data_IF_493066325450
#
_entry.id   IF_493066325450
#
_cell.length_a   1.000
_cell.length_b   1.000
_cell.length_c   1.000
_cell.angle_alpha   90.00
_cell.angle_beta   90.00
_cell.angle_gamma   90.00
#
_symmetry.space_group_name_H-M   'P 1'
#
loop_
_entity.id
_entity.type
_entity.pdbx_description
1 polymer ?
#
# COMPACT_ATOMS: atom_id res chain seq x y z
N UNK A 1 -1.19 10.25 18.12
CA UNK A 1 -1.39 10.62 17.27
C UNK A 1 -2.47 10.63 16.23
N UNK A 2 -2.78 11.67 15.69
CA UNK A 2 -4.54 11.90 15.41
C UNK A 2 -4.87 10.48 14.05
N UNK A 3 -6.13 10.54 13.75
CA UNK A 3 -6.95 9.45 12.99
C UNK A 3 -6.05 9.93 11.78
N UNK A 4 -6.07 11.24 10.77
CA UNK A 4 -5.14 11.63 9.80
C UNK A 4 -3.99 10.76 9.97
N UNK A 5 -2.97 11.01 10.59
CA UNK A 5 -1.98 10.56 10.54
C UNK A 5 -1.99 8.46 10.58
N UNK A 6 -2.92 8.34 11.70
CA UNK A 6 -2.98 7.14 11.43
C UNK A 6 -3.38 6.49 10.25
N UNK A 7 -4.11 7.14 9.50
CA UNK A 7 -4.33 6.75 7.88
C UNK A 7 -2.97 6.66 7.29
N UNK A 8 -2.30 7.92 7.12
CA UNK A 8 -0.94 8.13 5.96
C UNK A 8 -0.34 7.42 7.16
N UNK A 9 0.04 7.00 8.16
CA UNK A 9 1.19 6.09 8.66
C UNK A 9 0.41 4.68 8.08
N UNK A 10 -0.70 4.32 8.09
CA UNK A 10 -0.77 2.51 7.30
C UNK A 10 -0.67 2.99 5.68
N UNK A 11 -1.05 3.87 5.02
CA UNK A 11 -0.65 3.79 3.77
C UNK A 11 0.62 4.02 3.18
N UNK A 12 1.83 4.16 4.20
CA UNK A 12 3.00 4.53 3.89
C UNK A 12 3.24 2.95 4.64
N UNK A 13 3.40 1.91 5.40
CA UNK A 13 3.70 0.56 5.93
C UNK A 13 2.84 -0.01 4.66
N UNK A 14 2.01 0.14 4.37
CA UNK A 14 1.32 -1.02 2.78
C UNK A 14 2.24 -0.61 1.61
N UNK A 15 2.45 0.88 1.42
CA UNK A 15 3.53 0.91 0.11
C UNK A 15 4.71 0.14 0.54
N UNK A 16 5.57 0.80 1.75
CA UNK A 16 6.57 -0.39 2.25
C UNK A 16 6.60 -2.07 1.76
N UNK A 17 5.70 -2.27 2.16
CA UNK A 17 5.28 -3.90 1.80
C UNK A 17 5.13 -4.38 0.82
N UNK A 18 4.30 -3.69 -0.27
CA UNK A 18 4.27 -3.60 -1.79
C UNK A 18 5.67 -3.33 -2.46
N UNK A 19 6.58 -2.63 -2.18
CA UNK A 19 7.79 -2.17 -2.49
C UNK A 19 8.53 -3.35 -2.09
N UNK A 20 8.82 -3.91 -0.71
CA UNK A 20 9.53 -5.19 -1.09
C UNK A 20 8.77 -6.48 -1.78
N UNK A 21 7.68 -6.61 -1.89
CA UNK A 21 6.88 -7.57 -2.60
C UNK A 21 7.59 -7.25 -4.09
N UNK A 22 7.59 -6.57 -5.02
CA UNK A 22 7.79 -6.24 -6.02
C UNK A 22 9.31 -6.33 -6.05
N UNK A 23 10.40 -6.18 -4.96
CA UNK A 23 11.49 -6.52 -5.29
C UNK A 23 11.26 -8.58 -5.41
N UNK A 24 10.79 -8.63 -4.16
CA UNK A 24 10.86 -10.26 -4.14
C UNK A 24 10.24 -10.98 -5.47
N UNK A 25 9.58 -10.25 -6.34
CA UNK A 25 8.93 -10.99 -7.72
C UNK A 25 10.25 -10.40 -8.41
N UNK A 26 10.84 -9.34 -8.61
CA UNK A 26 11.52 -9.15 -9.82
C UNK A 26 13.31 -9.96 -9.54
N UNK A 27 13.80 -10.61 -8.18
CA UNK A 27 14.58 -11.60 -7.96
C UNK A 27 14.02 -12.60 -8.30
N UNK A 28 13.39 -13.37 -7.80
CA UNK A 28 12.35 -14.42 -8.49
C UNK A 28 12.29 -14.39 -9.60
N UNK A 29 11.75 -13.82 -10.53
CA UNK A 29 11.75 -13.83 -12.20
C UNK A 29 13.40 -14.18 -12.55
N UNK A 30 14.53 -13.46 -11.92
CA UNK A 30 15.71 -13.24 -12.17
C UNK A 30 16.70 -14.46 -12.13
N UNK A 31 16.37 -15.11 -10.57
CA UNK A 31 16.77 -16.37 -10.13
C UNK A 31 15.83 -17.32 -10.04
N UNK A 32 14.84 -17.12 -10.46
CA UNK A 32 13.88 -18.30 -10.11
C UNK A 32 14.04 -19.27 -11.65
N UNK A 33 13.33 -20.51 -10.99
CA UNK A 33 13.27 -21.45 -12.13
C UNK A 33 12.72 -21.47 -13.39
N UNK A 34 12.20 -19.65 -13.69
CA UNK A 34 11.79 -19.58 -14.88
C UNK A 34 13.36 -18.67 -16.01
N UNK A 35 14.28 -18.05 -15.13
CA UNK A 35 15.39 -17.34 -15.37
C UNK A 35 16.30 -18.73 -15.75
N UNK A 36 16.00 -19.85 -15.08
CA UNK A 36 16.82 -20.67 -15.36
C UNK A 36 17.31 -21.26 -16.94
N UNK A 37 15.20 -21.41 -17.36
CA UNK A 37 15.05 -22.22 -18.63
C UNK A 37 15.69 -21.19 -19.56
N UNK A 38 15.74 -20.03 -19.66
CA UNK A 38 16.16 -19.20 -20.62
C UNK A 38 17.48 -19.38 -20.66
N UNK A 39 18.29 -19.29 -19.56
CA UNK A 39 19.54 -19.16 -19.39
C UNK A 39 20.67 -20.15 -19.35
N UNK A 40 19.82 -21.29 -19.51
CA UNK A 40 20.56 -22.90 -19.33
C UNK A 40 21.36 -23.07 -20.69
N UNK A 41 21.60 -22.24 -21.42
CA UNK A 41 22.19 -22.22 -22.96
C UNK A 41 23.55 -21.86 -22.69
N UNK A 42 23.67 -21.11 -21.74
CA UNK A 42 25.17 -21.19 -21.13
C UNK A 42 26.30 -22.01 -20.60
N UNK A 43 26.65 -22.52 -21.11
CA UNK A 43 27.42 -23.26 -20.57
C UNK A 43 28.46 -23.01 -20.09
N UNK A 44 29.33 -22.05 -20.58
CA UNK A 44 30.45 -21.35 -19.89
C UNK A 44 30.50 -20.70 -18.98
N UNK A 45 30.80 -20.69 -17.44
CA UNK A 45 30.64 -20.05 -16.44
C UNK A 45 29.98 -20.58 -15.12
N UNK A 46 29.66 -22.11 -15.31
CA UNK A 46 28.82 -22.73 -14.34
C UNK A 46 28.79 -21.93 -13.03
N UNK A 47 30.22 -22.13 -12.39
CA UNK A 47 30.57 -21.80 -11.35
C UNK A 47 29.69 -20.44 -10.83
N UNK A 48 30.36 -19.67 -11.24
CA UNK A 48 29.77 -18.28 -11.50
C UNK A 48 28.34 -18.23 -11.21
N UNK A 49 27.91 -18.97 -12.21
CA UNK A 49 26.29 -18.63 -12.91
C UNK A 49 25.78 -19.50 -11.11
N UNK A 50 26.17 -20.28 -11.14
CA UNK A 50 25.57 -21.61 -9.66
C UNK A 50 25.81 -20.56 -8.50
N UNK A 51 26.96 -19.66 -8.34
CA UNK A 51 27.34 -19.32 -7.13
C UNK A 51 26.21 -17.76 -7.05
N UNK A 52 25.98 -16.83 -8.32
CA UNK A 52 24.84 -16.13 -8.46
C UNK A 52 23.39 -16.57 -7.80
N UNK A 53 22.95 -17.61 -8.18
CA UNK A 53 21.60 -18.51 -8.25
C UNK A 53 21.96 -18.62 -6.81
N UNK A 54 22.69 -19.08 -6.02
CA UNK A 54 22.68 -19.45 -4.94
C UNK A 54 22.99 -17.54 -3.93
N UNK A 55 23.09 -16.48 -4.64
CA UNK A 55 23.72 -15.48 -3.82
C UNK A 55 22.10 -15.10 -3.57
N UNK A 56 21.56 -15.04 -5.19
CA UNK A 56 19.95 -14.71 -5.59
C UNK A 56 19.09 -15.31 -4.47
N UNK A 57 19.27 -16.61 -4.26
CA UNK A 57 18.64 -17.46 -3.18
C UNK A 57 18.31 -16.94 -2.33
N UNK A 58 19.58 -17.10 -1.62
CA UNK A 58 19.31 -16.42 -0.32
C UNK A 58 19.23 -14.70 0.09
N UNK A 59 19.27 -14.04 -1.07
CA UNK A 59 18.53 -12.44 -0.85
C UNK A 59 17.46 -12.56 -0.89
N UNK A 60 16.86 -13.49 -1.70
CA UNK A 60 15.18 -13.92 -1.61
C UNK A 60 14.96 -14.23 -0.58
N UNK A 61 14.78 -15.24 0.22
CA UNK A 61 15.14 -15.80 1.32
C UNK A 61 14.75 -14.46 2.78
N UNK A 62 15.71 -13.71 2.34
CA UNK A 62 16.11 -12.41 3.18
C UNK A 62 15.08 -11.53 3.16
N UNK A 63 14.61 -11.34 1.64
CA UNK A 63 13.60 -10.06 1.78
C UNK A 63 12.38 -10.93 2.05
N UNK A 64 12.12 -11.82 1.53
CA UNK A 64 10.52 -12.62 2.46
C UNK A 64 10.53 -12.33 3.70
N UNK A 65 11.80 -12.74 4.77
CA UNK A 65 12.00 -12.78 6.09
C UNK A 65 11.38 -11.19 6.51
N UNK A 66 12.04 -10.21 5.38
CA UNK A 66 11.87 -8.95 5.50
C UNK A 66 10.03 -8.54 5.78
N UNK A 67 9.99 -9.40 4.55
CA UNK A 67 8.23 -8.60 4.29
C UNK A 67 7.39 -9.21 5.61
N UNK A 68 7.50 -10.77 5.68
CA UNK A 68 6.75 -10.94 7.04
C UNK A 68 7.54 -10.41 8.50
N UNK A 69 8.61 -10.07 8.56
CA UNK A 69 8.19 -9.27 9.81
C UNK A 69 7.43 -8.10 9.97
N UNK A 70 7.59 -7.35 8.29
CA UNK A 70 6.90 -6.12 8.53
C UNK A 70 5.83 -5.92 8.31
N UNK A 71 4.78 -7.08 8.19
CA UNK A 71 3.47 -7.33 7.85
C UNK A 71 2.94 -7.60 9.05
N UNK A 72 3.68 -8.58 10.22
CA UNK A 72 3.81 -8.55 11.44
C UNK A 72 3.52 -6.93 12.40
N UNK A 73 4.98 -6.50 12.17
CA UNK A 73 4.84 -4.89 12.64
C UNK A 73 3.81 -4.46 11.70
N UNK A 74 3.46 -4.54 11.07
CA UNK A 74 2.39 -3.46 10.44
C UNK A 74 0.71 -3.74 11.17
N UNK A 75 0.34 -4.89 11.80
CA UNK A 75 -0.93 -5.60 11.99
C UNK A 75 -1.42 -4.54 12.84
N UNK A 76 -0.58 -4.28 14.01
CA UNK A 76 -1.69 -2.87 14.65
C UNK A 76 -1.90 -1.44 14.13
N UNK A 77 -0.97 -0.98 13.17
CA UNK A 77 -1.68 0.22 12.18
C UNK A 77 -2.33 -0.23 11.57
N UNK A 78 -2.59 -1.04 10.92
CA UNK A 78 -3.77 -1.49 10.52
C UNK A 78 -5.46 -1.68 11.12
N UNK A 79 -5.16 -2.05 12.48
CA UNK A 79 -6.40 -2.05 13.48
C UNK A 79 -6.46 -1.06 13.78
N UNK A 80 -5.33 0.21 14.20
CA UNK A 80 -5.90 1.12 14.77
C UNK A 80 -6.88 2.47 12.81
N UNK A 81 -6.12 2.23 11.71
CA UNK A 81 -6.72 2.57 11.05
C UNK A 81 -8.52 1.79 10.48
N UNK A 82 -8.14 0.99 10.66
CA UNK A 82 -9.82 0.09 10.23
C UNK A 82 -10.38 0.69 11.83
N UNK A 83 -10.30 1.17 12.91
CA UNK A 83 -10.76 1.48 13.88
C UNK A 83 -11.91 2.92 13.22
N UNK A 84 -10.34 3.79 13.09
CA UNK A 84 -11.17 5.35 12.27
C UNK A 84 -12.01 4.89 11.17
N UNK A 85 -12.13 4.17 10.17
CA UNK A 85 -12.79 3.67 8.88
C UNK A 85 -14.07 3.80 9.85
N UNK A 86 -14.12 2.61 10.75
CA UNK A 86 -15.64 2.25 11.33
C UNK A 86 -16.41 3.70 11.68
N UNK A 87 -15.37 4.89 12.20
CA UNK A 87 -16.34 5.77 12.31
C UNK A 87 -16.84 6.65 11.42
N UNK A 88 -15.93 6.18 10.08
CA UNK A 88 -17.10 7.21 9.17
C UNK A 88 -18.12 7.20 8.32
N UNK A 89 -19.12 7.56 8.48
CA UNK A 89 -20.01 7.28 8.04
C UNK A 89 -21.05 6.88 6.89
N UNK A 90 -20.77 7.32 5.98
CA UNK A 90 -20.83 6.90 4.51
C UNK A 90 -20.39 5.31 4.50
N UNK A 91 -20.77 4.53 3.75
CA UNK A 91 -20.31 3.45 3.50
C UNK A 91 -19.43 3.92 2.53
N UNK A 92 -20.00 4.97 1.40
CA UNK A 92 -19.34 4.89 -0.19
C UNK A 92 -17.52 5.36 0.23
N UNK A 93 -17.93 6.28 1.14
CA UNK A 93 -16.46 7.21 2.02
C UNK A 93 -15.60 6.05 2.44
N UNK A 94 -16.12 5.10 3.72
CA UNK A 94 -15.29 3.90 3.95
C UNK A 94 -14.58 3.40 3.01
N UNK A 95 -15.12 2.97 1.89
CA UNK A 95 -14.25 2.11 0.77
C UNK A 95 -13.61 2.69 0.12
N UNK A 96 -13.58 4.08 0.03
CA UNK A 96 -12.31 5.08 -0.71
C UNK A 96 -11.27 5.41 0.35
N UNK A 97 -11.81 5.54 1.51
CA UNK A 97 -10.60 5.75 2.59
C UNK A 97 -10.01 4.19 2.97
N UNK A 98 -10.71 3.22 2.63
CA UNK A 98 -9.85 1.65 2.99
C UNK A 98 -8.95 1.43 1.57
N UNK A 99 -9.16 1.63 0.34
CA UNK A 99 -8.49 1.23 -0.39
C UNK A 99 -7.68 2.16 -1.04
N UNK A 100 -7.93 3.54 -0.41
CA UNK A 100 -6.61 4.00 -0.63
C UNK A 100 -5.17 4.13 0.88
N UNK A 101 -5.98 4.11 1.96
CA UNK A 101 -4.95 3.89 3.10
C UNK A 101 -4.77 2.53 3.59
N UNK A 102 -5.18 1.77 3.25
CA UNK A 102 -5.43 0.04 3.47
C UNK A 102 -4.29 -0.35 2.61
N UNK A 103 -5.19 -0.63 1.14
CA UNK A 103 -5.19 -1.48 0.25
C UNK A 103 -4.36 -0.38 -0.39
N UNK A 104 -3.60 0.49 -0.10
CA UNK A 104 -2.56 1.45 -0.98
C UNK A 104 -3.24 1.95 -2.71
N UNK A 105 -4.00 1.91 -3.07
CA UNK A 105 -4.18 1.98 -4.07
C UNK A 105 -4.24 3.61 -4.98
N UNK A 106 -4.21 4.15 -5.94
CA UNK A 106 -4.08 5.43 -6.25
C UNK A 106 -5.55 5.51 -6.16
N UNK A 107 -5.79 7.25 -6.90
CA UNK A 107 -7.22 7.60 -7.09
C UNK A 107 -7.23 7.06 -7.91
N UNK A 108 -7.15 7.09 -9.07
CA UNK A 108 -7.22 6.58 -10.40
C UNK A 108 -7.36 5.13 -10.39
N UNK A 109 -7.48 4.37 -9.18
CA UNK A 109 -7.46 2.85 -9.71
C UNK A 109 -8.79 2.73 -8.58
N UNK A 110 -8.74 3.54 -7.40
CA UNK A 110 -10.24 3.39 -6.81
C UNK A 110 -10.89 4.20 -7.52
N UNK A 111 -10.70 4.94 -8.69
CA UNK A 111 -12.12 5.83 -9.72
C UNK A 111 -12.52 4.54 -10.52
N UNK A 112 -11.80 3.55 -11.07
CA UNK A 112 -11.72 3.05 -11.84
C UNK A 112 -12.44 1.43 -11.10
N UNK A 113 -12.36 1.43 -9.81
CA UNK A 113 -12.81 0.27 -9.44
C UNK A 113 -14.29 0.70 -8.86
N UNK A 114 -14.80 2.38 -8.80
CA UNK A 114 -15.92 2.50 -8.45
C UNK A 114 -16.75 3.02 -9.51
N UNK A 115 -16.36 3.10 -11.05
CA UNK A 115 -16.42 3.55 -11.81
C UNK A 115 -17.37 5.52 -11.82
N UNK A 116 -16.57 5.77 -11.21
CA UNK A 116 -16.22 7.32 -10.79
C UNK A 116 -14.91 8.56 -11.43
N UNK A 117 -15.18 9.44 -11.61
CA UNK A 117 -13.94 10.17 -11.63
C UNK A 117 -12.63 10.30 -10.83
N UNK A 118 -11.69 10.39 -10.89
CA UNK A 118 -10.29 10.58 -10.06
C UNK A 118 -10.78 11.44 -9.34
N UNK A 119 -10.96 12.98 -9.82
CA UNK A 119 -11.55 14.06 -9.09
C UNK A 119 -12.54 14.09 -8.13
N UNK A 120 -13.65 13.29 -8.37
CA UNK A 120 -14.66 13.00 -7.35
C UNK A 120 -14.24 11.98 -6.04
N UNK A 121 -13.34 11.18 -6.39
CA UNK A 121 -12.31 10.44 -5.27
C UNK A 121 -11.63 11.28 -4.52
N UNK A 122 -10.90 12.45 -5.03
CA UNK A 122 -9.61 13.00 -4.36
C UNK A 122 -10.82 14.02 -3.83
N UNK A 123 -11.89 14.69 -3.85
CA UNK A 123 -12.83 15.46 -3.16
C UNK A 123 -13.26 14.69 -2.00
N UNK A 124 -13.84 13.54 -1.55
CA UNK A 124 -14.51 12.58 -1.44
C UNK A 124 -13.21 12.48 -0.12
N UNK A 125 -11.89 11.94 -0.69
CA UNK A 125 -11.28 11.48 0.69
C UNK A 125 -10.67 13.18 1.43
N UNK A 126 -10.30 14.50 0.40
CA UNK A 126 -10.17 15.25 1.45
C UNK A 126 -11.39 15.89 2.44
N UNK A 127 -12.76 15.46 2.18
CA UNK A 127 -13.77 15.81 2.65
C UNK A 127 -13.59 14.79 4.17
N UNK A 128 -13.13 13.66 3.31
CA UNK A 128 -13.89 12.88 5.18
C UNK A 128 -12.52 13.20 5.91
N UNK A 129 -11.03 13.39 5.29
CA UNK A 129 -9.69 14.49 6.08
C UNK A 129 -10.70 15.21 7.15
N UNK A 130 -10.91 16.06 6.19
CA UNK A 130 -11.18 17.61 7.21
C UNK A 130 -12.26 16.92 7.87
N UNK A 131 -13.26 16.48 7.43
CA UNK A 131 -14.47 15.54 8.79
C UNK A 131 -13.83 15.04 10.30
N UNK A 132 -12.32 13.99 9.81
CA UNK A 132 -11.75 13.68 10.97
C UNK A 132 -11.05 14.72 11.78
N UNK A 133 -10.54 15.50 11.14
CA UNK A 133 -9.79 16.64 11.94
C UNK A 133 -9.87 17.59 11.12
N UNK A 134 -11.08 18.31 11.82
CA UNK A 134 -11.42 20.06 11.57
C UNK A 134 -10.16 20.81 11.77
N UNK A 135 -10.00 21.61 10.98
CA UNK A 135 -8.64 22.21 11.32
C UNK A 135 -9.40 23.85 11.86
N UNK A 136 -8.53 24.39 13.01
CA UNK A 136 -9.34 25.45 13.86
C UNK A 136 -9.64 26.68 13.08
N UNK A 137 -8.85 26.97 12.11
CA UNK A 137 -8.81 27.77 11.78
C UNK A 137 -9.33 27.96 10.56
N UNK A 138 -10.60 27.51 9.76
CA UNK A 138 -11.31 27.25 8.99
C UNK A 138 -13.02 27.28 9.27
N UNK A 139 -13.23 28.57 10.45
CA UNK A 139 -14.43 28.36 11.04
C UNK A 139 -15.60 28.39 10.06
N UNK A 140 -15.30 29.11 8.89
CA UNK A 140 -15.96 29.90 7.97
C UNK A 140 -16.32 28.29 7.23
N UNK A 141 -15.09 27.70 6.73
CA UNK A 141 -15.11 26.53 5.67
C UNK A 141 -15.39 25.09 6.43
N UNK A 142 -16.46 25.02 7.42
CA UNK A 142 -15.98 23.42 8.61
C UNK A 142 -17.41 23.67 8.01
N UNK A 143 -18.55 24.17 8.48
CA UNK A 143 -19.75 24.29 8.12
C UNK A 143 -19.95 23.63 6.87
N UNK A 144 -19.89 24.05 5.49
CA UNK A 144 -19.75 23.74 4.28
C UNK A 144 -19.28 22.13 4.26
N UNK A 145 -18.16 21.66 4.89
CA UNK A 145 -17.84 20.53 5.33
C UNK A 145 -18.95 19.43 5.82
N UNK A 146 -18.95 19.60 7.04
CA UNK A 146 -20.08 19.30 7.87
C UNK A 146 -21.33 18.64 7.01
N UNK A 147 -21.64 19.24 5.90
CA UNK A 147 -23.10 19.60 5.10
C UNK A 147 -22.79 18.35 3.71
N UNK A 148 -21.75 17.39 4.11
CA UNK A 148 -21.53 16.33 2.78
C UNK A 148 -22.75 15.18 2.75
N UNK A 149 -22.82 14.67 1.87
CA UNK A 149 -24.47 13.87 1.51
C UNK A 149 -23.99 12.67 2.00
#
# INVERSE_FOLDING_TARGET
MTDVETLQECRMATMEERALSKQIERLAMIGGPHGVGSQAIEPAGDRKTNNSRAANFQQLEGLIEQLSKKRDENIDIIQRAEMVIERIISRRDRVIIRYYYIEGQSEYEIADEMDVSRQWVNQRRSLVLDALEPKRKNTGNSQNILKWP
#
